data_IF_223176022994
#
_entry.id   IF_223176022994
#
_cell.length_a   1.000
_cell.length_b   1.000
_cell.length_c   1.000
_cell.angle_alpha   90.00
_cell.angle_beta   90.00
_cell.angle_gamma   90.00
#
_symmetry.space_group_name_H-M   'P 1'
#
loop_
_entity.id
_entity.type
_entity.pdbx_description
1 polymer ?
#
# COMPACT_ATOMS: atom_id res chain seq x y z
N UNK A 1 -3.12 24.08 -1.62
CA UNK A 1 -3.27 22.72 -0.70
C UNK A 1 -4.41 21.64 -1.71
N UNK A 2 -3.99 20.89 -1.31
CA UNK A 2 -4.73 19.74 -2.27
C UNK A 2 -5.83 19.88 -0.97
N UNK A 3 -6.82 19.33 -1.80
CA UNK A 3 -8.37 19.06 -0.67
C UNK A 3 -8.36 17.74 -0.56
N UNK A 4 -8.39 17.26 1.36
CA UNK A 4 -8.53 15.99 1.77
C UNK A 4 -8.96 15.10 0.70
N UNK A 5 -8.79 13.55 0.99
CA UNK A 5 -9.86 12.36 0.42
C UNK A 5 -10.90 12.34 1.37
N UNK A 6 -11.88 12.46 1.58
CA UNK A 6 -13.54 11.53 2.06
C UNK A 6 -13.65 10.15 1.25
N UNK A 7 -14.67 9.34 2.40
CA UNK A 7 -14.90 8.34 1.54
C UNK A 7 -14.18 7.20 1.36
N UNK A 8 -13.23 7.15 2.23
CA UNK A 8 -11.89 6.36 2.02
C UNK A 8 -12.21 4.83 3.12
N UNK A 9 -11.65 3.96 2.69
CA UNK A 9 -11.58 2.93 3.74
C UNK A 9 -10.44 2.22 3.59
N UNK A 10 -9.97 1.90 4.95
CA UNK A 10 -8.31 0.96 5.01
C UNK A 10 -9.05 -0.57 5.52
N UNK A 11 -8.04 -1.25 4.88
CA UNK A 11 -8.59 -2.90 5.42
C UNK A 11 -7.41 -3.77 5.03
N UNK A 12 -6.96 -4.19 6.41
CA UNK A 12 -6.22 -5.17 6.32
C UNK A 12 -6.42 -6.58 7.09
N UNK A 13 -5.84 -7.75 6.83
CA UNK A 13 -6.39 -8.82 7.45
C UNK A 13 -5.19 -9.78 8.51
N UNK A 14 -5.63 -10.05 9.25
CA UNK A 14 -4.96 -10.71 10.71
C UNK A 14 -4.76 -12.29 10.82
N UNK A 15 -4.18 -12.56 10.25
CA UNK A 15 -3.83 -14.23 10.28
C UNK A 15 -3.16 -14.64 12.04
N UNK A 16 -2.88 -13.83 12.69
CA UNK A 16 -2.36 -14.04 13.98
C UNK A 16 -2.23 -13.17 15.25
N UNK A 17 -1.32 -12.66 15.62
CA UNK A 17 -1.11 -11.43 17.02
C UNK A 17 -1.57 -10.49 16.42
N UNK A 18 -1.84 -10.01 15.28
CA UNK A 18 -2.26 -8.35 14.90
C UNK A 18 -0.15 -7.41 14.67
N UNK A 19 1.14 -8.76 14.84
CA UNK A 19 1.57 -7.22 15.61
C UNK A 19 2.69 -6.91 14.01
N UNK A 20 2.02 -7.04 13.06
CA UNK A 20 2.80 -6.64 11.58
C UNK A 20 3.07 -5.18 10.92
N UNK A 21 4.37 -4.98 10.61
CA UNK A 21 4.50 -3.43 10.33
C UNK A 21 3.21 -3.08 9.06
N UNK A 22 2.88 -3.38 8.66
CA UNK A 22 1.62 -3.20 7.87
C UNK A 22 0.44 -2.48 8.53
N UNK A 23 0.60 -3.21 9.68
CA UNK A 23 -0.79 -2.54 10.65
C UNK A 23 -0.49 -0.81 11.23
N UNK A 24 1.00 -0.86 11.11
CA UNK A 24 1.35 0.33 11.71
C UNK A 24 1.45 1.27 10.34
N UNK A 25 1.80 0.54 8.90
CA UNK A 25 1.49 1.97 7.95
C UNK A 25 0.11 2.14 7.76
N UNK A 26 -0.72 1.23 8.00
CA UNK A 26 -1.93 1.55 7.74
C UNK A 26 -2.45 2.43 8.87
N UNK A 27 -2.72 2.60 10.29
CA UNK A 27 -3.08 3.53 11.55
C UNK A 27 -2.16 4.52 10.94
N UNK A 28 -0.69 4.65 10.91
CA UNK A 28 -0.31 6.17 10.40
C UNK A 28 -0.91 6.76 9.15
N UNK A 29 -1.13 6.21 8.21
CA UNK A 29 -2.00 6.58 6.81
C UNK A 29 -3.60 6.69 7.41
N UNK A 30 -4.00 5.96 8.08
CA UNK A 30 -5.62 6.68 8.55
C UNK A 30 -5.57 7.78 9.37
N UNK A 31 -4.54 8.25 10.14
CA UNK A 31 -4.11 9.18 11.22
C UNK A 31 -3.61 10.47 10.20
N UNK A 32 -3.36 10.49 9.05
CA UNK A 32 -3.02 11.32 8.53
C UNK A 32 -3.89 12.41 7.81
N UNK A 33 -3.83 13.66 7.85
CA UNK A 33 -4.78 14.82 7.42
C UNK A 33 -5.02 14.99 5.91
N UNK A 34 -4.03 13.79 5.28
CA UNK A 34 -4.98 13.69 3.68
C UNK A 34 -5.69 12.69 3.68
N UNK A 35 -6.36 12.25 4.76
CA UNK A 35 -8.12 11.87 4.44
C UNK A 35 -8.92 12.28 5.27
N UNK A 36 -10.21 12.97 4.83
CA UNK A 36 -11.26 13.03 6.30
C UNK A 36 -12.24 11.90 6.41
N UNK A 37 -12.13 11.72 7.54
CA UNK A 37 -12.94 10.72 8.59
C UNK A 37 -12.64 9.40 7.66
N UNK A 38 -11.57 8.55 7.37
CA UNK A 38 -11.40 7.38 6.83
C UNK A 38 -11.90 6.26 7.78
N UNK A 39 -12.55 5.11 7.55
CA UNK A 39 -13.10 4.37 7.93
C UNK A 39 -11.70 2.70 8.09
N UNK A 40 -11.26 2.17 9.04
CA UNK A 40 -10.68 1.22 9.58
C UNK A 40 -11.48 0.32 9.73
N UNK A 41 -11.36 -1.10 8.94
CA UNK A 41 -11.43 -2.15 8.86
C UNK A 41 -10.51 -3.19 9.46
N UNK A 42 -11.24 -3.85 10.14
CA UNK A 42 -10.05 -4.59 10.83
C UNK A 42 -10.82 -6.43 10.38
N UNK A 43 -10.21 -6.71 9.70
CA UNK A 43 -10.07 -8.52 9.42
C UNK A 43 -9.48 -9.59 9.82
N UNK A 44 -10.03 -10.23 10.26
CA UNK A 44 -8.82 -11.26 10.50
C UNK A 44 -9.42 -12.69 11.73
N UNK A 45 -8.86 -13.60 12.05
CA UNK A 45 -9.27 -14.67 13.37
C UNK A 45 -9.08 -13.94 14.25
N UNK A 46 -8.98 -12.20 14.71
CA UNK A 46 -8.83 -12.31 15.97
C UNK A 46 -8.15 -10.61 15.54
N UNK A 47 -8.74 -9.84 16.29
CA UNK A 47 -8.72 -8.04 16.39
C UNK A 47 -7.12 -7.94 16.80
N UNK A 48 -6.48 -7.00 15.96
CA UNK A 48 -5.29 -6.19 16.52
C UNK A 48 -5.08 -4.96 17.41
N UNK A 49 -4.31 -5.27 18.56
CA UNK A 49 -4.35 -4.05 19.47
C UNK A 49 -3.43 -3.00 18.90
N UNK A 50 -2.94 -2.94 17.60
CA UNK A 50 -2.02 -1.84 16.55
C UNK A 50 -3.08 -1.04 16.01
N UNK A 51 -4.25 -1.66 15.71
CA UNK A 51 -5.95 -0.71 15.19
C UNK A 51 -6.59 -0.39 16.45
N UNK A 52 -6.72 0.03 17.47
CA UNK A 52 -7.48 -0.02 18.53
C UNK A 52 -7.84 1.12 18.82
N UNK A 53 -6.88 2.31 18.36
CA UNK A 53 -7.22 4.01 18.25
C UNK A 53 -7.91 4.64 16.75
N UNK A 54 -7.79 3.56 15.92
CA UNK A 54 -8.46 3.52 14.47
C UNK A 54 -9.43 3.23 13.92
N UNK A 55 -9.68 1.83 14.40
CA UNK A 55 -10.67 0.68 14.24
C UNK A 55 -12.19 0.88 14.20
N UNK A 56 -12.55 1.30 13.13
CA UNK A 56 -14.15 1.44 12.95
C UNK A 56 -14.63 0.31 12.87
N UNK A 57 -14.16 -0.58 12.82
CA UNK A 57 -14.99 -2.08 13.13
C UNK A 57 -14.23 -3.20 12.88
N UNK A 58 -14.19 -4.10 13.48
CA UNK A 58 -13.90 -5.95 13.49
C UNK A 58 -14.26 -6.32 12.71
N UNK A 59 -14.57 -7.55 11.88
CA UNK A 59 -15.04 -8.51 10.64
C UNK A 59 -14.28 -9.63 11.47
N UNK A 60 -15.33 -10.36 11.97
CA UNK A 60 -14.36 -11.71 12.08
C UNK A 60 -14.30 -12.85 10.84
N UNK A 61 -13.22 -12.82 10.25
CA UNK A 61 -13.26 -14.14 9.14
C UNK A 61 -12.86 -15.26 9.57
N UNK A 62 -14.22 -16.36 9.82
CA UNK A 62 -14.33 -17.71 10.25
C UNK A 62 -13.41 -18.60 8.81
N UNK A 63 -13.28 -19.89 9.21
CA UNK A 63 -12.51 -20.67 8.28
C UNK A 63 -13.72 -21.20 7.64
N UNK A 64 -14.94 -21.64 7.55
CA UNK A 64 -16.14 -21.60 6.43
C UNK A 64 -17.11 -20.35 6.07
N UNK A 65 -16.70 -19.30 7.16
CA UNK A 65 -17.18 -17.74 7.28
C UNK A 65 -16.47 -17.00 5.78
N UNK A 66 -16.43 -17.09 4.89
CA UNK A 66 -15.84 -16.30 3.85
C UNK A 66 -17.06 -15.50 3.44
N UNK A 67 -18.25 -16.43 3.48
CA UNK A 67 -19.75 -15.72 2.91
C UNK A 67 -19.87 -14.60 3.64
N UNK A 68 -19.70 -15.06 4.70
CA UNK A 68 -20.50 -13.83 6.11
C UNK A 68 -19.35 -12.73 5.80
N UNK A 69 -17.88 -13.02 5.94
CA UNK A 69 -17.49 -11.66 5.91
C UNK A 69 -17.22 -10.97 5.26
N UNK A 70 -17.58 -11.16 3.58
CA UNK A 70 -17.75 -10.59 2.35
C UNK A 70 -19.24 -9.94 2.47
N UNK A 71 -20.07 -10.91 3.00
CA UNK A 71 -21.30 -10.17 3.17
C UNK A 71 -21.44 -8.85 4.36
N UNK A 72 -21.09 -8.72 5.37
CA UNK A 72 -20.46 -7.75 6.61
C UNK A 72 -19.47 -6.45 5.96
N UNK A 73 -18.61 -7.52 5.04
CA UNK A 73 -17.76 -5.98 4.25
C UNK A 73 -18.41 -5.31 3.41
N UNK A 74 -19.20 -6.29 2.80
CA UNK A 74 -20.54 -5.85 1.54
C UNK A 74 -21.17 -4.44 1.82
N UNK A 75 -21.85 -4.65 3.06
CA UNK A 75 -22.95 -4.35 3.87
C UNK A 75 -22.59 -2.67 4.09
N UNK A 76 -21.45 -2.96 5.09
CA UNK A 76 -20.74 -1.44 6.09
C UNK A 76 -19.82 -1.12 5.38
N UNK A 77 -19.38 -1.25 4.37
CA UNK A 77 -19.07 -0.14 2.80
C UNK A 77 -19.57 0.36 1.71
N UNK A 78 -21.10 -0.11 1.88
CA UNK A 78 -21.81 0.49 0.88
C UNK A 78 -22.89 1.55 2.16
N UNK A 79 -23.12 0.71 3.25
CA UNK A 79 -24.35 1.82 3.86
C UNK A 79 -23.02 3.29 4.51
N UNK A 80 -21.65 3.63 4.65
CA UNK A 80 -20.79 3.95 4.82
C UNK A 80 -19.99 5.26 3.69
N UNK A 81 -21.17 4.68 2.40
CA UNK A 81 -20.48 5.15 1.02
C UNK A 81 -19.46 5.52 0.48
N UNK A 82 -18.73 4.76 1.20
CA UNK A 82 -16.81 4.36 0.49
C UNK A 82 -17.02 4.12 -1.00
N UNK A 83 -15.91 5.04 -0.89
CA UNK A 83 -15.65 5.05 -2.96
C UNK A 83 -14.30 4.38 -2.99
N UNK A 84 -13.40 4.55 -2.21
CA UNK A 84 -11.77 3.81 -2.25
C UNK A 84 -11.61 3.10 -1.38
N UNK A 85 -11.16 1.68 -1.38
CA UNK A 85 -10.78 0.92 -0.45
C UNK A 85 -8.96 0.46 -0.46
N UNK A 86 -8.31 0.48 0.22
CA UNK A 86 -7.07 0.68 0.45
C UNK A 86 -6.94 -0.75 1.21
N UNK A 87 -6.31 -1.38 0.46
CA UNK A 87 -6.28 -2.83 0.95
C UNK A 87 -4.85 -3.51 1.51
N UNK A 88 -4.00 -3.28 2.68
CA UNK A 88 -2.63 -3.76 2.98
C UNK A 88 -2.12 -4.67 2.98
N UNK A 89 -2.53 -5.90 2.55
CA UNK A 89 -2.16 -7.14 2.39
C UNK A 89 -2.83 -7.65 1.49
N UNK A 90 -2.48 -9.03 1.38
CA UNK A 90 -2.99 -9.88 -0.61
C UNK A 90 -4.23 -10.27 0.21
N UNK A 91 -4.64 -10.59 1.22
CA UNK A 91 -5.94 -11.50 1.57
C UNK A 91 -6.64 -10.79 2.31
N UNK A 92 -6.94 -9.60 2.62
CA UNK A 92 -7.63 -8.39 2.32
C UNK A 92 -8.49 -7.97 1.03
N UNK A 93 -7.53 -8.03 0.43
CA UNK A 93 -7.17 -7.20 -1.25
C UNK A 93 -8.16 -8.46 -1.74
N UNK A 94 -8.07 -9.70 -1.84
CA UNK A 94 -8.71 -10.49 -2.70
C UNK A 94 -10.38 -11.10 -1.79
N UNK A 95 -10.45 -10.69 -0.81
CA UNK A 95 -11.86 -11.21 -0.06
C UNK A 95 -12.42 -9.50 -0.21
N UNK A 96 -11.80 -8.41 -0.52
CA UNK A 96 -12.50 -7.01 -0.83
C UNK A 96 -12.86 -7.09 -2.24
N UNK A 97 -12.20 -7.27 -2.85
CA UNK A 97 -12.40 -7.42 -4.08
C UNK A 97 -13.58 -8.35 -4.38
N UNK A 98 -13.42 -9.31 -4.38
CA UNK A 98 -14.73 -10.66 -4.19
C UNK A 98 -16.07 -10.51 -3.77
N UNK A 99 -16.06 -9.82 -2.65
CA UNK A 99 -16.97 -8.64 -1.54
C UNK A 99 -17.96 -7.68 -2.44
N UNK A 100 -16.86 -6.62 -3.49
CA UNK A 100 -17.41 -5.27 -4.26
C UNK A 100 -17.57 -5.79 -5.94
N UNK A 101 -17.12 -7.31 -5.80
CA UNK A 101 -16.83 -7.16 -7.59
C UNK A 101 -18.31 -6.61 -8.35
N UNK A 102 -19.45 -6.53 -8.25
CA UNK A 102 -20.43 -5.69 -8.99
C UNK A 102 -20.91 -3.96 -8.25
N UNK A 103 -19.91 -3.56 -7.72
CA UNK A 103 -19.81 -2.30 -7.77
C UNK A 103 -19.06 -0.64 -8.04
N UNK A 104 -19.19 -0.13 -8.26
CA UNK A 104 -18.11 1.16 -8.89
C UNK A 104 -17.23 1.56 -7.66
N UNK A 105 -16.79 0.72 -6.95
CA UNK A 105 -15.80 1.22 -5.49
C UNK A 105 -14.69 0.51 -6.17
N UNK A 106 -13.59 1.67 -5.88
CA UNK A 106 -12.18 1.12 -6.11
C UNK A 106 -11.49 0.63 -5.08
N UNK A 107 -10.81 -0.55 -5.64
CA UNK A 107 -10.25 -1.77 -5.15
C UNK A 107 -8.58 -1.23 -4.87
N UNK A 108 -8.04 -0.61 -3.78
CA UNK A 108 -6.44 -0.61 -4.28
C UNK A 108 -5.73 -1.64 -3.46
N UNK A 109 -4.49 -2.13 -3.97
CA UNK A 109 -3.77 -3.25 -3.59
C UNK A 109 -3.09 -2.24 -2.83
N UNK A 110 -2.41 -1.89 -1.55
CA UNK A 110 -0.96 -1.04 -0.97
C UNK A 110 -0.15 -2.38 -0.73
N UNK A 111 0.75 -2.27 -1.37
CA UNK A 111 1.64 -3.53 -0.75
C UNK A 111 2.67 -3.18 0.32
N UNK A 112 2.55 -3.57 1.49
CA UNK A 112 3.48 -3.16 2.69
C UNK A 112 4.39 -4.17 2.84
N UNK A 113 5.69 -3.65 2.74
CA UNK A 113 7.26 -4.18 2.75
C UNK A 113 7.44 -4.85 1.52
N UNK A 114 7.94 -4.37 0.39
CA UNK A 114 8.67 -5.28 -0.80
C UNK A 114 9.86 -6.48 -0.02
N UNK A 115 10.57 -7.09 -0.59
CA UNK A 115 11.90 -7.66 -0.51
C UNK A 115 12.47 -6.06 0.45
N UNK A 116 13.17 -6.37 1.56
CA UNK A 116 14.28 -5.60 1.59
C UNK A 116 15.45 -6.31 0.94
N UNK A 117 15.36 -5.62 0.02
CA UNK A 117 16.76 -5.81 -0.60
C UNK A 117 17.41 -5.46 0.49
N UNK A 118 18.20 -6.54 1.36
CA UNK A 118 19.26 -7.14 1.95
C UNK A 118 20.84 -6.77 1.52
N UNK A 119 20.79 -5.99 0.52
CA UNK A 119 22.12 -5.45 -0.11
C UNK A 119 22.29 -4.04 -0.01
N UNK A 120 21.50 -2.97 0.79
CA UNK A 120 22.00 -1.58 1.28
C UNK A 120 21.25 -0.45 1.83
N UNK A 121 21.60 -1.29 3.20
CA UNK A 121 21.24 0.11 3.92
C UNK A 121 22.69 1.25 3.83
N UNK A 122 22.94 2.04 3.08
CA UNK A 122 23.81 2.64 3.02
C UNK A 122 24.05 2.87 4.90
N UNK A 123 25.37 3.20 4.94
CA UNK A 123 25.86 3.02 6.42
C UNK A 123 25.85 4.77 6.23
N UNK A 124 25.54 5.21 7.21
CA UNK A 124 25.95 6.70 7.54
C UNK A 124 27.09 7.09 6.92
N UNK A 125 27.98 7.64 6.01
CA UNK A 125 28.27 8.46 6.01
C UNK A 125 28.75 9.59 6.78
N UNK A 126 29.09 9.39 8.09
CA UNK A 126 29.29 10.68 8.76
C UNK A 126 30.13 11.80 8.31
N UNK A 127 30.87 11.61 7.03
CA UNK A 127 31.36 12.54 6.55
C UNK A 127 31.30 12.67 4.94
N UNK A 128 30.18 13.41 4.71
CA UNK A 128 30.31 14.55 3.87
C UNK A 128 29.06 15.52 3.42
N UNK A 129 29.49 16.65 2.66
CA UNK A 129 28.54 18.01 3.03
C UNK A 129 28.05 17.68 1.84
N UNK A 130 26.89 17.09 1.65
CA UNK A 130 25.82 16.98 0.71
C UNK A 130 24.96 18.46 0.55
N UNK A 131 24.15 18.41 0.03
CA UNK A 131 23.06 19.52 0.16
C UNK A 131 22.05 19.39 0.84
N UNK A 132 21.29 19.86 1.94
CA UNK A 132 20.38 19.61 2.53
C UNK A 132 19.36 18.73 1.69
N UNK A 133 18.78 17.99 2.44
CA UNK A 133 17.33 16.79 1.42
C UNK A 133 16.28 17.69 1.21
N UNK A 134 16.04 18.87 1.72
CA UNK A 134 15.15 19.81 1.37
C UNK A 134 15.36 20.88 0.32
N UNK A 135 16.45 20.43 -0.32
CA UNK A 135 16.93 20.99 -1.94
C UNK A 135 16.58 20.30 -2.82
N UNK A 136 17.17 18.81 -2.69
CA UNK A 136 16.44 17.47 -3.52
C UNK A 136 14.95 17.17 -3.85
N UNK A 137 14.36 17.56 -2.70
CA UNK A 137 12.90 17.40 -2.45
C UNK A 137 11.94 18.62 -3.28
N UNK A 138 12.79 19.86 -3.57
CA UNK A 138 11.97 20.95 -3.81
C UNK A 138 12.27 20.85 -5.65
N UNK A 139 13.30 20.55 -5.71
CA UNK A 139 13.75 20.60 -7.38
C UNK A 139 13.18 19.46 -7.58
N UNK A 140 12.43 18.30 -6.90
CA UNK A 140 11.53 17.18 -7.65
C UNK A 140 10.22 17.83 -7.59
N UNK A 141 10.02 18.23 -6.81
CA UNK A 141 8.35 19.01 -6.88
C UNK A 141 8.24 20.16 -8.20
N UNK A 142 9.03 20.83 -8.70
CA UNK A 142 9.23 21.72 -9.68
C UNK A 142 9.41 21.28 -11.30
N UNK A 143 9.65 20.00 -10.95
CA UNK A 143 9.62 19.33 -12.56
C UNK A 143 8.34 18.02 -12.65
N UNK A 144 7.48 18.35 -12.05
CA UNK A 144 6.74 17.65 -11.70
C UNK A 144 4.84 18.32 -12.61
N UNK A 145 5.62 19.77 -12.46
CA UNK A 145 4.41 21.01 -13.32
C UNK A 145 5.24 20.73 -14.89
N UNK A 146 4.67 20.09 -15.95
CA UNK A 146 4.70 19.82 -17.00
C UNK A 146 3.85 21.12 -17.95
N UNK A 147 4.58 22.01 -18.85
CA UNK A 147 3.48 22.75 -19.32
C UNK A 147 2.67 22.11 -20.38
N UNK A 148 1.29 22.75 -20.54
CA UNK A 148 0.15 22.11 -20.98
C UNK A 148 0.63 21.63 -22.15
N UNK A 149 -0.03 20.40 -22.36
CA UNK A 149 0.35 19.29 -23.10
C UNK A 149 -1.50 19.81 -24.38
N UNK A 150 -0.75 20.34 -25.48
CA UNK A 150 -1.61 20.49 -26.36
C UNK A 150 -2.49 19.09 -26.63
N UNK A 151 -3.97 19.49 -26.55
CA UNK A 151 -4.79 18.30 -26.60
C UNK A 151 -4.99 17.67 -28.28
N UNK A 152 -5.10 16.37 -28.19
CA UNK A 152 -4.76 15.75 -29.37
C UNK A 152 -6.49 16.28 -30.05
N UNK A 153 -6.09 16.03 -31.43
CA UNK A 153 -7.44 16.10 -32.67
C UNK A 153 -8.60 15.14 -32.49
N UNK A 154 -9.66 15.53 -32.39
CA UNK A 154 -11.17 14.47 -32.13
C UNK A 154 -10.73 13.72 -33.19
N UNK A 155 -11.42 11.82 -32.68
CA UNK A 155 -11.56 11.21 -33.46
C UNK A 155 -12.68 10.97 -34.44
N UNK A 156 -12.15 10.57 -35.45
CA UNK A 156 -13.39 10.18 -36.38
C UNK A 156 -14.31 9.24 -36.35
N UNK A 157 -15.54 8.95 -36.44
CA UNK A 157 -16.43 8.47 -36.03
C UNK A 157 -16.90 7.35 -37.31
N UNK A 158 -16.26 6.77 -36.91
CA UNK A 158 -16.40 4.61 -37.11
C UNK A 158 -15.47 4.15 -36.06
N UNK A 159 -15.89 3.37 -35.59
CA UNK A 159 -15.53 1.70 -35.13
C UNK A 159 -16.08 1.11 -33.95
N UNK A 160 -17.18 0.57 -33.86
CA UNK A 160 -17.65 -0.08 -32.95
C UNK A 160 -16.71 -1.52 -32.44
N UNK A 161 -16.22 -1.71 -31.18
CA UNK A 161 -15.70 -2.84 -30.74
C UNK A 161 -15.85 -2.94 -29.35
N UNK A 162 -15.82 -4.08 -28.87
CA UNK A 162 -15.79 -4.38 -27.46
C UNK A 162 -14.87 -4.37 -26.26
N UNK A 163 -14.99 -4.31 -24.84
CA UNK A 163 -14.07 -4.55 -23.99
C UNK A 163 -13.02 -5.29 -23.85
N UNK A 164 -11.88 -5.48 -23.21
CA UNK A 164 -12.07 -4.89 -21.45
C UNK A 164 -10.74 -4.47 -21.04
N UNK A 165 -10.61 -4.33 -19.93
CA UNK A 165 -9.86 -4.78 -18.57
C UNK A 165 -9.50 -3.13 -17.49
N UNK A 166 -9.75 -3.69 -16.23
CA UNK A 166 -9.20 -3.09 -15.27
C UNK A 166 -7.73 -2.66 -15.08
N UNK A 167 -7.90 -1.33 -15.07
CA UNK A 167 -6.00 -1.32 -15.08
C UNK A 167 -5.54 -1.26 -13.11
N UNK A 168 -4.62 -1.72 -13.11
CA UNK A 168 -3.78 -2.22 -12.27
C UNK A 168 -3.00 -0.77 -11.87
N UNK A 169 -3.05 0.43 -11.16
CA UNK A 169 -2.04 1.28 -11.14
C UNK A 169 -1.09 0.84 -10.13
N UNK A 170 -0.34 -0.07 -10.82
CA UNK A 170 1.09 -0.27 -9.75
C UNK A 170 2.04 0.80 -9.71
N UNK A 171 1.62 1.68 -8.65
CA UNK A 171 3.06 2.91 -8.34
C UNK A 171 4.05 2.47 -7.89
N UNK A 172 5.25 2.44 -8.88
CA UNK A 172 6.42 2.23 -8.91
C UNK A 172 7.72 3.51 -8.86
N UNK A 173 8.41 4.02 -7.70
CA UNK A 173 9.30 5.17 -6.86
C UNK A 173 10.36 4.58 -8.55
N UNK A 174 10.92 6.00 -8.76
CA UNK A 174 12.16 5.81 -10.14
C UNK A 174 13.56 4.92 -9.65
N UNK A 175 14.01 4.57 -10.54
CA UNK A 175 15.16 3.86 -10.75
C UNK A 175 16.47 4.81 -10.11
N UNK A 176 17.32 4.42 -9.82
CA UNK A 176 19.06 5.13 -9.74
C UNK A 176 19.81 4.56 -10.67
N UNK A 177 20.65 4.54 -11.66
CA UNK A 177 21.65 3.53 -12.18
C UNK A 177 22.48 4.29 -10.82
N UNK A 178 23.54 2.67 -10.70
CA UNK A 178 25.19 2.74 -10.66
C UNK A 178 25.76 1.57 -10.88
N UNK A 179 26.89 2.11 -10.74
CA UNK A 179 28.18 1.38 -11.33
C UNK A 179 29.06 0.02 -10.63
N UNK A 180 29.34 -0.60 -11.23
CA UNK A 180 29.76 -2.10 -11.43
C UNK A 180 31.29 -1.95 -10.12
N UNK A 181 31.14 -2.24 -9.10
CA UNK A 181 32.61 -2.43 -8.83
C UNK A 181 32.16 -3.44 -7.41
N UNK A 182 32.97 -5.07 -8.81
CA UNK A 182 33.64 -6.31 -7.74
C UNK A 182 33.79 -6.13 -6.80
N UNK A 183 33.48 -6.77 -5.34
CA UNK A 183 34.36 -6.69 -4.01
C UNK A 183 34.49 -7.87 -3.81
N UNK A 184 36.27 -8.49 -3.23
CA UNK A 184 35.90 -9.72 -2.86
C UNK A 184 35.88 -10.88 -1.55
N UNK A 185 35.17 -11.43 -0.79
CA UNK A 185 34.96 -11.70 0.26
C UNK A 185 35.92 -12.61 0.97
N UNK A 186 36.39 -12.34 2.24
CA UNK A 186 37.48 -12.99 2.65
C UNK A 186 36.38 -14.10 3.54
N UNK A 187 37.07 -15.45 3.72
CA UNK A 187 36.53 -16.75 4.05
C UNK A 187 36.75 -16.48 5.25
N UNK A 188 36.10 -16.57 6.09
CA UNK A 188 35.75 -17.07 8.12
C UNK A 188 35.89 -18.07 7.92
N UNK A 189 36.86 -18.72 9.09
CA UNK A 189 37.00 -20.39 9.76
C UNK A 189 36.00 -20.14 10.82
N UNK A 190 35.42 -21.48 10.56
CA UNK A 190 34.80 -22.00 11.42
C UNK A 190 35.60 -22.61 12.93
N UNK A 191 34.56 -22.10 14.31
CA UNK A 191 35.27 -22.82 15.44
C UNK A 191 34.56 -23.76 15.87
N UNK A 192 34.75 -25.08 16.04
CA UNK A 192 33.74 -25.72 16.76
C UNK A 192 34.24 -25.54 18.32
N UNK A 193 32.88 -25.69 19.20
CA UNK A 193 32.86 -25.84 20.65
C UNK A 193 32.35 -27.63 20.87
N UNK A 194 33.47 -28.65 21.48
CA UNK A 194 32.69 -29.63 21.97
C UNK A 194 31.94 -29.38 23.43
N UNK A 195 30.98 -30.04 23.38
CA UNK A 195 30.19 -30.12 24.75
C UNK A 195 30.33 -31.43 25.05
N UNK A 196 30.87 -32.00 26.37
CA UNK A 196 31.13 -33.01 27.22
C UNK A 196 30.00 -33.00 27.74
#
# INVERSE_FOLDING_TARGET
MNKPLANVAFVSFNFGKGYGGHYLSLAEAAQSSIFIDPIVIDLGFNETPLLDQVRSKFIQHRWFGHAAARKEIRTFILDSEVKIVFCYDIASFNIVRMALRNTKINVVYVKCGGPILTLYYPRPNIHSSGPPLAKILTDAAQNLVRPDVKSPPAPDANVCTFSPLKRIISVSLPRIASANRTVQIPTIGRRTKNFR
#
